data_IF_053148704268
#
_entry.id   IF_053148704268
#
_cell.length_a   1.000
_cell.length_b   1.000
_cell.length_c   1.000
_cell.angle_alpha   90.00
_cell.angle_beta   90.00
_cell.angle_gamma   90.00
#
_symmetry.space_group_name_H-M   'P 1'
#
loop_
_entity.id
_entity.type
_entity.pdbx_description
1 polymer ?
#
# COMPACT_ATOMS: atom_id res chain seq x y z
N UNK A 1 -3.19 9.54 4.94
CA UNK A 1 -3.84 9.07 5.55
C UNK A 1 -2.72 8.32 6.59
N UNK A 2 -1.48 7.99 6.17
CA UNK A 2 -0.31 7.46 6.88
C UNK A 2 0.05 8.26 8.46
N UNK A 3 0.48 9.46 7.86
CA UNK A 3 0.64 10.46 8.90
C UNK A 3 -0.64 10.44 10.12
N UNK A 4 -1.85 10.28 10.03
CA UNK A 4 -3.14 10.27 10.61
C UNK A 4 -2.87 9.02 11.65
N UNK A 5 -2.55 7.87 10.92
CA UNK A 5 -2.02 6.35 12.00
C UNK A 5 -0.97 6.83 12.50
N UNK A 6 0.15 7.14 11.81
CA UNK A 6 1.42 8.00 12.95
C UNK A 6 0.71 8.01 14.38
N UNK A 7 0.27 9.36 14.32
CA UNK A 7 0.07 10.44 15.28
C UNK A 7 -1.06 9.08 15.91
N UNK A 8 -2.06 8.64 15.73
CA UNK A 8 -2.72 7.26 16.68
C UNK A 8 -1.63 6.26 17.37
N UNK A 9 -0.64 6.02 16.33
CA UNK A 9 0.06 5.09 17.19
C UNK A 9 1.24 5.40 18.16
N UNK A 10 1.89 6.72 18.19
CA UNK A 10 2.35 7.71 19.13
C UNK A 10 2.00 7.73 20.15
N UNK A 11 0.41 8.24 19.68
CA UNK A 11 -0.56 9.01 21.43
C UNK A 11 -0.67 7.62 22.26
N UNK A 12 -1.03 6.12 21.51
CA UNK A 12 -1.22 5.18 21.86
C UNK A 12 -0.02 4.18 23.01
N UNK A 13 1.37 4.59 22.49
CA UNK A 13 2.19 4.00 22.94
C UNK A 13 2.49 5.25 24.19
N UNK A 14 2.57 6.09 23.76
CA UNK A 14 2.28 7.33 25.16
C UNK A 14 1.44 6.63 25.99
N UNK A 15 0.46 6.32 26.02
CA UNK A 15 -0.81 6.12 26.75
C UNK A 15 -0.58 4.97 27.12
N UNK A 16 -0.03 3.70 26.74
CA UNK A 16 0.77 2.75 27.24
C UNK A 16 1.69 2.84 28.27
N UNK A 17 2.18 3.51 28.02
CA UNK A 17 3.82 4.15 28.56
C UNK A 17 4.89 2.68 27.91
N UNK A 18 4.68 2.25 26.78
CA UNK A 18 5.49 1.64 26.21
C UNK A 18 6.55 2.51 25.10
N UNK A 19 7.77 1.66 24.77
CA UNK A 19 8.76 2.32 23.53
C UNK A 19 7.96 2.91 22.74
N UNK A 20 8.84 3.92 22.01
CA UNK A 20 8.59 4.16 20.59
C UNK A 20 8.80 3.49 19.93
N UNK A 21 8.58 3.41 18.83
CA UNK A 21 8.16 2.49 17.41
C UNK A 21 7.94 0.93 17.92
N UNK A 22 7.47 0.55 19.24
CA UNK A 22 6.84 -0.64 19.79
C UNK A 22 5.77 -1.20 19.08
N UNK A 23 4.81 -0.53 17.96
CA UNK A 23 3.38 -0.59 17.43
C UNK A 23 4.36 -0.61 16.02
N UNK A 24 4.57 -2.24 15.14
CA UNK A 24 4.53 -2.16 13.85
C UNK A 24 3.31 -2.45 13.05
N UNK A 25 3.80 -1.76 12.04
CA UNK A 25 2.53 -1.77 10.70
C UNK A 25 2.95 -2.44 9.39
N UNK A 26 2.13 -3.29 8.49
CA UNK A 26 2.56 -3.06 7.49
C UNK A 26 1.52 -2.46 7.13
N UNK A 27 1.41 -2.10 5.25
CA UNK A 27 0.77 -1.03 5.03
C UNK A 27 0.20 -1.87 3.43
N UNK A 28 -1.36 -2.17 3.01
CA UNK A 28 -1.68 -2.69 2.22
C UNK A 28 -1.69 -1.45 1.43
N UNK A 29 -1.18 -1.55 0.03
CA UNK A 29 -1.05 -1.22 -1.06
C UNK A 29 -2.03 -1.20 -1.99
N UNK A 30 -3.46 -1.71 -1.54
CA UNK A 30 -4.29 -2.13 -2.49
C UNK A 30 -5.33 -0.67 -2.90
N UNK A 31 -5.18 0.26 -3.01
CA UNK A 31 -5.77 1.61 -3.92
C UNK A 31 -4.98 1.91 -4.62
N UNK A 32 -5.47 1.79 -6.08
CA UNK A 32 -4.73 2.71 -6.99
C UNK A 32 -4.17 4.40 -6.85
N UNK A 33 -4.85 5.08 -6.06
CA UNK A 33 -4.02 6.19 -5.41
C UNK A 33 -2.61 6.47 -4.67
N UNK A 34 -3.09 5.20 -3.29
CA UNK A 34 -1.84 4.73 -3.11
C UNK A 34 -1.08 4.32 -3.61
N UNK A 35 -0.51 3.60 -4.67
CA UNK A 35 0.17 2.99 -5.59
C UNK A 35 1.28 4.11 -6.19
N UNK A 36 1.46 5.44 -6.05
CA UNK A 36 1.19 6.88 -6.79
C UNK A 36 2.01 7.42 -4.95
N UNK A 37 1.98 7.09 -4.27
CA UNK A 37 2.29 7.51 -2.75
C UNK A 37 2.92 6.55 -1.81
N UNK A 38 3.58 5.44 -2.23
CA UNK A 38 4.54 4.54 -1.47
C UNK A 38 5.77 4.93 -1.09
N UNK A 39 6.07 5.94 -1.40
CA UNK A 39 7.35 6.49 -0.94
C UNK A 39 6.51 7.83 0.34
N UNK A 40 5.87 8.38 0.30
CA UNK A 40 5.25 9.11 1.46
C UNK A 40 4.47 8.51 2.38
N UNK A 41 4.05 7.44 2.42
CA UNK A 41 3.37 6.69 3.15
C UNK A 41 4.72 6.18 3.96
N UNK A 42 5.32 5.51 3.09
CA UNK A 42 6.49 4.82 4.15
C UNK A 42 7.78 5.76 5.01
N UNK A 43 7.65 7.02 4.60
CA UNK A 43 8.11 8.69 5.26
C UNK A 43 7.42 8.45 6.22
N UNK A 44 5.88 8.85 6.30
CA UNK A 44 5.14 9.13 7.23
C UNK A 44 5.06 8.30 8.69
N UNK A 45 5.19 6.71 8.02
CA UNK A 45 5.16 5.70 9.27
C UNK A 45 6.70 5.06 9.31
N UNK A 46 7.33 5.73 9.14
CA UNK A 46 9.15 5.18 9.19
C UNK A 46 9.95 4.59 10.57
N UNK A 47 8.80 5.04 11.43
CA UNK A 47 9.00 4.59 12.63
C UNK A 47 8.34 3.37 13.30
N UNK A 48 7.30 3.33 12.37
CA UNK A 48 6.36 2.38 12.84
C UNK A 48 6.03 0.96 12.18
N UNK A 49 6.63 1.66 10.31
CA UNK A 49 6.17 0.51 8.99
C UNK A 49 7.55 -0.20 9.20
N UNK A 50 6.75 -1.58 8.65
CA UNK A 50 7.86 -3.02 8.35
C UNK A 50 7.50 -3.14 7.17
N UNK A 51 6.87 -2.63 6.05
CA UNK A 51 6.03 -3.23 4.68
C UNK A 51 5.42 -2.37 4.24
N UNK A 52 4.99 -3.01 2.88
CA UNK A 52 3.98 -2.66 2.30
C UNK A 52 3.84 -4.02 1.51
N UNK A 53 2.11 -4.14 1.32
CA UNK A 53 1.79 -5.64 0.48
C UNK A 53 0.86 -5.12 -0.45
N UNK A 54 1.11 -6.07 -1.46
CA UNK A 54 0.33 -5.65 -2.96
C UNK A 54 -0.85 -7.04 -2.32
N UNK A 55 -2.32 -6.46 -2.85
CA UNK A 55 -3.43 -6.58 -3.29
C UNK A 55 -3.95 -6.75 -4.68
N UNK A 56 -4.72 -7.57 -5.11
CA UNK A 56 -5.28 -7.90 -6.30
C UNK A 56 -6.99 -7.33 -6.62
N UNK A 57 -7.20 -7.90 -5.33
CA UNK A 57 -9.24 -7.86 -5.88
C UNK A 57 -9.59 -6.08 -5.22
N UNK A 58 -8.61 -5.67 -4.03
CA UNK A 58 -8.98 -4.15 -3.64
C UNK A 58 -8.29 -3.50 -4.42
N UNK A 59 -7.60 -3.81 -5.21
CA UNK A 59 -6.63 -3.03 -5.79
C UNK A 59 -7.25 -2.48 -7.05
N UNK A 60 -7.70 -3.76 -7.60
CA UNK A 60 -8.52 -3.78 -9.23
C UNK A 60 -10.18 -3.09 -8.98
N UNK A 61 -10.58 -3.23 -7.89
CA UNK A 61 -11.72 -2.33 -7.48
C UNK A 61 -11.22 -0.94 -7.39
N UNK A 62 -10.68 -0.50 -6.76
CA UNK A 62 -9.94 0.94 -6.57
C UNK A 62 -9.84 1.22 -7.84
N UNK A 63 -9.23 0.57 -9.02
CA UNK A 63 -8.82 1.33 -10.31
C UNK A 63 -10.42 1.43 -11.32
N UNK A 64 -11.18 0.47 -10.71
CA UNK A 64 -12.62 0.81 -11.86
C UNK A 64 -13.21 1.89 -10.72
N UNK A 65 -13.29 2.04 -9.34
CA UNK A 65 -14.29 2.85 -8.71
C UNK A 65 -13.31 4.65 -9.14
N UNK A 66 -11.96 4.61 -9.18
CA UNK A 66 -11.25 6.13 -9.48
C UNK A 66 -11.77 6.33 -10.98
N UNK A 67 -11.47 5.21 -11.87
CA UNK A 67 -11.68 5.33 -13.35
C UNK A 67 -13.49 5.01 -13.47
N UNK A 68 -14.08 5.17 -12.60
CA UNK A 68 -16.05 5.16 -13.03
C UNK A 68 -16.08 5.86 -14.11
N UNK A 69 -15.39 7.49 -14.34
CA UNK A 69 -16.06 7.73 -15.26
C UNK A 69 -15.47 8.39 -16.55
N UNK A 70 -14.66 7.43 -16.63
CA UNK A 70 -13.69 7.35 -18.02
C UNK A 70 -14.00 5.75 -18.74
N UNK A 71 -14.43 5.73 -19.68
CA UNK A 71 -15.02 5.00 -20.68
C UNK A 71 -14.21 4.43 -21.25
N UNK A 72 -12.65 4.76 -21.62
CA UNK A 72 -11.81 4.39 -22.31
C UNK A 72 -10.65 3.87 -21.32
N UNK A 73 -11.13 3.50 -19.59
CA UNK A 73 -10.29 2.21 -19.19
C UNK A 73 -11.37 1.57 -18.08
N UNK A 74 -11.67 0.90 -18.99
CA UNK A 74 -12.78 -0.87 -19.43
C UNK A 74 -11.91 -1.98 -18.81
N UNK A 75 -12.02 -2.89 -17.27
CA UNK A 75 -11.55 -3.74 -17.48
C UNK A 75 -11.94 -4.74 -18.37
N UNK A 76 -11.61 -5.94 -18.49
CA UNK A 76 -12.34 -7.51 -18.83
C UNK A 76 -12.60 -7.96 -17.16
N UNK A 77 -12.88 -9.07 -18.19
CA UNK A 77 -13.40 -9.94 -16.86
C UNK A 77 -12.75 -10.24 -15.77
N UNK A 78 -12.98 -10.17 -14.25
CA UNK A 78 -11.75 -9.80 -13.12
C UNK A 78 -10.41 -10.88 -12.98
N UNK A 79 -11.64 -12.44 -13.63
CA UNK A 79 -10.36 -13.67 -13.62
C UNK A 79 -9.51 -13.19 -14.67
N UNK A 80 -9.42 -12.77 -16.05
CA UNK A 80 -8.68 -12.24 -16.97
C UNK A 80 -7.44 -11.15 -16.01
N UNK A 81 -7.54 -10.27 -15.36
CA UNK A 81 -6.77 -9.25 -14.86
C UNK A 81 -6.34 -10.01 -13.75
N UNK A 82 -4.99 -10.56 -13.85
CA UNK A 82 -4.37 -11.53 -13.29
C UNK A 82 -2.68 -10.48 -12.68
N UNK A 83 -1.87 -11.13 -11.94
CA UNK A 83 -0.66 -10.31 -11.44
C UNK A 83 0.58 -9.87 -12.72
N UNK A 84 -0.08 -10.84 -13.62
CA UNK A 84 0.91 -11.02 -14.98
C UNK A 84 0.88 -10.22 -15.94
N UNK A 85 -0.26 -9.32 -15.83
CA UNK A 85 -0.95 -8.11 -16.57
C UNK A 85 -0.06 -7.07 -16.08
N UNK A 86 0.44 -6.14 -17.52
CA UNK A 86 1.42 -5.20 -17.70
C UNK A 86 1.37 -3.93 -16.22
N UNK A 87 -0.02 -3.65 -16.18
CA UNK A 87 -0.10 -2.90 -15.17
C UNK A 87 0.05 -3.18 -13.46
N UNK A 88 -0.36 -4.27 -13.54
CA UNK A 88 -0.48 -5.19 -12.24
C UNK A 88 1.01 -5.64 -11.89
N UNK A 89 1.36 -5.83 -12.99
CA UNK A 89 3.35 -6.09 -12.56
C UNK A 89 4.01 -5.23 -11.87
N UNK A 90 3.46 -4.12 -13.10
CA UNK A 90 4.33 -2.60 -12.91
C UNK A 90 3.70 -2.20 -11.16
N UNK A 91 3.00 -2.57 -10.77
CA UNK A 91 2.52 -2.02 -9.61
C UNK A 91 3.11 -2.99 -8.61
N UNK A 92 3.24 -4.39 -9.05
CA UNK A 92 4.15 -5.30 -7.62
C UNK A 92 5.80 -5.06 -8.02
N UNK A 93 6.28 -4.48 -9.20
CA UNK A 93 7.73 -4.30 -9.38
C UNK A 93 7.97 -3.03 -8.52
N UNK A 94 6.90 -1.84 -9.09
CA UNK A 94 7.25 -0.76 -7.69
C UNK A 94 7.48 -1.13 -6.42
N UNK A 95 6.62 -1.27 -6.10
CA UNK A 95 6.68 -1.91 -4.46
C UNK A 95 7.62 -2.19 -3.87
N UNK A 96 7.91 -3.38 -4.70
CA UNK A 96 9.21 -4.36 -3.99
C UNK A 96 10.68 -3.23 -4.26
N UNK A 97 10.81 -1.89 -5.33
CA UNK A 97 11.31 -1.18 -5.30
C UNK A 97 11.56 -0.50 -4.29
N UNK A 98 10.65 0.11 -4.14
CA UNK A 98 10.43 1.21 -3.16
C UNK A 98 10.24 0.60 -1.73
N UNK A 99 10.17 -0.30 -1.61
CA UNK A 99 10.19 -1.08 0.12
C UNK A 99 11.73 -1.10 0.06
N UNK A 100 12.03 -2.12 -0.64
CA UNK A 100 13.44 -2.37 -0.92
C UNK A 100 14.78 -1.01 -0.85
N UNK A 101 14.32 -0.22 -1.11
CA UNK A 101 14.97 1.31 -1.20
C UNK A 101 15.47 1.71 0.56
N UNK A 102 14.19 1.10 1.21
CA UNK A 102 13.69 2.03 2.23
C UNK A 102 14.34 0.54 3.34
N UNK A 103 14.70 -0.57 2.98
CA UNK A 103 14.69 -1.36 3.97
C UNK A 103 14.02 -2.34 4.51
N UNK A 104 12.48 -2.22 4.08
CA UNK A 104 11.64 -2.73 4.71
C UNK A 104 10.82 -3.86 3.77
N UNK A 105 9.71 -4.27 4.20
CA UNK A 105 9.59 -5.72 3.55
C UNK A 105 8.47 -5.45 2.38
N UNK A 106 8.75 -6.29 1.51
CA UNK A 106 7.91 -6.39 0.08
C UNK A 106 7.26 -7.59 -0.02
N UNK A 107 5.76 -7.46 0.11
CA UNK A 107 5.25 -9.06 0.78
C UNK A 107 4.10 -8.98 -0.76
N UNK A 108 3.88 -10.26 -0.80
CA UNK A 108 3.25 -10.57 -2.10
C UNK A 108 1.57 -10.83 -1.39
N UNK A 109 0.63 -10.74 -2.34
CA UNK A 109 -0.86 -10.65 -2.12
C UNK A 109 -0.93 -12.56 -2.33
N UNK A 110 -2.52 -12.87 -1.66
CA UNK A 110 -3.04 -13.84 -2.20
C UNK A 110 -3.49 -14.41 -4.05
#
# INVERSE_FOLDING_TARGET
EAKIWNGVFERAEKFAGIGWGSIRATVLIETLPAVFQMNEILYELRDHSIGLNCGRWDYIFSYVKTFQAHPDRLLPDRVQVGMTQHFMRSYSDLLIRTCHRRGVHAMGGM
#
